data_IF_195695537324
#
_entry.id   IF_195695537324
#
_cell.length_a   1.000
_cell.length_b   1.000
_cell.length_c   1.000
_cell.angle_alpha   90.00
_cell.angle_beta   90.00
_cell.angle_gamma   90.00
#
_symmetry.space_group_name_H-M   'P 1'
#
loop_
_entity.id
_entity.type
_entity.pdbx_description
1 polymer ?
#
# COMPACT_ATOMS: atom_id res chain seq x y z
N UNK A 1 -7.16 -11.50 -17.05
CA UNK A 1 -7.72 -11.26 -15.93
C UNK A 1 -6.80 -9.52 -15.00
N UNK A 2 -7.95 -9.26 -13.96
CA UNK A 2 -6.85 -7.85 -13.33
C UNK A 2 -5.93 -9.11 -12.76
N UNK A 3 -4.74 -8.43 -11.99
CA UNK A 3 -3.89 -9.05 -10.86
C UNK A 3 -3.81 -7.34 -10.04
N UNK A 4 -4.02 -6.98 -8.95
CA UNK A 4 -3.56 -6.48 -8.00
C UNK A 4 -2.68 -6.70 -7.06
N UNK A 5 -1.06 -5.84 -7.41
CA UNK A 5 -0.17 -6.40 -7.24
C UNK A 5 0.43 -5.30 -5.38
N UNK A 6 0.30 -5.78 -4.13
CA UNK A 6 0.33 -4.72 -3.19
C UNK A 6 1.59 -5.34 -2.53
N UNK A 7 2.50 -4.70 -1.93
CA UNK A 7 3.42 -4.94 -1.40
C UNK A 7 4.69 -3.60 -0.88
N UNK A 8 5.91 -3.94 0.11
CA UNK A 8 6.68 -3.23 0.73
C UNK A 8 7.27 -2.60 -0.77
N UNK A 9 7.89 -3.19 -1.93
CA UNK A 9 9.16 -3.23 -3.19
C UNK A 9 9.13 -4.24 -4.15
N UNK A 10 9.10 -2.96 -5.19
CA UNK A 10 8.93 -4.16 -5.92
C UNK A 10 10.02 -3.36 -7.16
N UNK A 11 10.17 -4.22 -8.02
CA UNK A 11 11.44 -2.79 -8.93
C UNK A 11 10.52 -3.04 -10.51
N UNK A 12 10.16 -1.66 -11.05
CA UNK A 12 8.89 -1.47 -11.82
C UNK A 12 9.71 -1.69 -13.21
N UNK A 13 8.86 -1.59 -14.41
CA UNK A 13 9.55 -1.97 -16.08
C UNK A 13 9.80 -0.46 -16.20
N UNK A 14 9.35 0.37 -15.42
CA UNK A 14 9.78 1.68 -15.62
C UNK A 14 11.03 2.37 -14.82
N UNK A 15 11.73 1.39 -14.40
CA UNK A 15 12.46 1.54 -13.42
C UNK A 15 12.09 2.43 -11.78
N UNK A 16 10.89 2.28 -11.51
CA UNK A 16 10.49 3.00 -10.38
C UNK A 16 10.35 1.91 -8.91
N UNK A 17 10.28 2.37 -7.92
CA UNK A 17 9.80 1.55 -7.04
C UNK A 17 8.09 1.35 -6.59
N UNK A 18 7.52 0.02 -7.04
CA UNK A 18 6.56 -0.26 -7.23
C UNK A 18 5.96 -1.04 -6.18
N UNK A 19 4.54 -1.60 -6.13
CA UNK A 19 3.91 -2.02 -4.72
C UNK A 19 2.91 -2.01 -4.44
N UNK A 20 2.26 -1.19 -5.48
CA UNK A 20 0.57 -0.81 -5.26
C UNK A 20 0.12 -0.92 -6.71
N UNK A 21 0.09 -2.23 -7.14
CA UNK A 21 0.17 -1.74 -8.87
C UNK A 21 -1.54 -1.97 -9.28
N UNK A 22 -2.24 -2.07 -10.23
CA UNK A 22 -3.57 -2.54 -11.13
C UNK A 22 -3.00 -2.90 -11.79
N UNK A 23 -3.00 -4.39 -12.44
CA UNK A 23 -2.67 -5.15 -14.27
C UNK A 23 -3.40 -5.63 -14.46
N UNK A 24 -3.69 -5.03 -15.86
CA UNK A 24 -4.29 -6.05 -16.81
C UNK A 24 -3.34 -7.16 -17.20
N UNK A 25 -3.68 -8.57 -16.84
CA UNK A 25 -2.67 -10.11 -16.95
C UNK A 25 -3.25 -11.05 -17.89
N UNK A 26 -2.54 -11.19 -19.05
CA UNK A 26 -3.10 -11.59 -20.55
C UNK A 26 -2.14 -13.00 -20.91
N UNK A 27 -1.63 -13.92 -20.47
CA UNK A 27 -0.94 -14.81 -21.08
C UNK A 27 -0.07 -14.71 -20.06
N UNK A 28 1.23 -14.42 -20.57
CA UNK A 28 2.93 -14.36 -20.09
C UNK A 28 3.03 -12.73 -19.83
N UNK A 29 2.34 -11.69 -20.47
CA UNK A 29 1.86 -10.50 -20.50
C UNK A 29 1.52 -9.37 -19.10
N UNK A 30 1.70 -8.50 -18.93
CA UNK A 30 1.27 -7.61 -18.14
C UNK A 30 1.21 -6.04 -18.92
N UNK A 31 -0.06 -5.39 -18.63
CA UNK A 31 -0.27 -4.28 -18.56
C UNK A 31 -0.61 -3.48 -17.62
N UNK A 32 0.11 -2.18 -16.81
CA UNK A 32 -0.22 -1.23 -16.02
C UNK A 32 -1.33 -0.61 -16.26
N UNK A 33 -2.19 -0.66 -15.73
CA UNK A 33 -3.48 0.04 -15.58
C UNK A 33 -4.01 1.00 -14.63
N UNK A 34 -2.79 1.26 -13.85
CA UNK A 34 -2.97 2.07 -12.43
C UNK A 34 -1.96 2.14 -11.82
N UNK A 35 -2.06 2.75 -10.50
CA UNK A 35 -0.93 2.76 -9.42
C UNK A 35 -1.85 3.39 -8.57
N UNK A 36 -0.70 2.95 -6.97
CA UNK A 36 -0.77 4.22 -5.66
C UNK A 36 -0.21 5.61 -6.04
N UNK A 37 -0.92 6.32 -5.56
CA UNK A 37 -0.38 7.80 -5.68
C UNK A 37 1.66 7.76 -5.16
N UNK A 38 2.23 7.81 -5.58
CA UNK A 38 3.67 7.67 -5.37
C UNK A 38 3.70 8.44 -3.94
N UNK A 39 4.41 8.27 -2.96
CA UNK A 39 5.01 8.66 -1.84
C UNK A 39 6.30 8.66 -1.92
N UNK A 40 6.96 10.37 -1.44
CA UNK A 40 8.18 9.95 -0.80
C UNK A 40 8.67 9.30 -0.33
N UNK A 41 10.12 8.51 -0.60
CA UNK A 41 11.16 7.28 0.45
C UNK A 41 12.53 8.46 0.54
N UNK A 42 12.45 9.46 1.80
CA UNK A 42 13.06 9.99 2.56
C UNK A 42 14.46 9.24 3.43
N UNK A 43 15.41 9.11 2.24
CA UNK A 43 16.23 8.42 2.63
C UNK A 43 16.33 7.01 2.32
N UNK A 44 15.76 6.20 1.31
CA UNK A 44 15.66 5.12 0.47
C UNK A 44 15.63 3.73 0.95
N UNK A 45 16.10 3.05 1.05
CA UNK A 45 15.99 2.09 2.08
C UNK A 45 15.42 2.22 3.47
N UNK A 46 16.41 3.39 3.62
CA UNK A 46 16.27 3.67 5.32
C UNK A 46 14.66 3.81 5.96
N UNK A 47 14.17 3.87 4.81
CA UNK A 47 12.57 4.68 5.37
C UNK A 47 11.29 3.31 5.00
N UNK A 48 12.42 2.46 4.97
CA UNK A 48 11.77 0.80 5.19
C UNK A 48 11.98 0.07 6.14
N UNK A 49 12.87 0.98 6.98
CA UNK A 49 12.73 0.58 7.93
C UNK A 49 12.54 1.49 9.31
N UNK A 50 12.18 2.83 9.28
CA UNK A 50 12.29 3.75 9.98
C UNK A 50 10.68 4.46 9.43
N UNK A 51 9.64 3.29 9.55
CA UNK A 51 8.14 4.31 9.53
C UNK A 51 7.93 5.79 9.58
N UNK A 52 8.84 6.56 10.75
CA UNK A 52 8.21 7.78 10.82
C UNK A 52 9.11 8.87 10.11
N UNK A 53 9.81 8.36 9.13
CA UNK A 53 10.43 8.67 7.95
C UNK A 53 9.58 9.20 6.90
N UNK A 54 8.58 8.27 6.47
CA UNK A 54 7.36 8.02 5.88
C UNK A 54 6.00 9.03 6.06
N UNK A 55 5.28 8.95 7.64
CA UNK A 55 5.05 9.61 8.09
C UNK A 55 5.51 11.29 8.32
N UNK A 56 6.44 11.23 8.42
CA UNK A 56 7.17 12.98 8.02
C UNK A 56 7.17 13.23 6.89
N UNK A 57 7.13 12.59 5.94
CA UNK A 57 7.30 12.90 4.19
C UNK A 57 5.97 13.44 4.26
N UNK A 58 4.47 12.43 4.77
CA UNK A 58 3.14 13.43 4.49
C UNK A 58 2.78 13.63 4.88
N UNK A 59 3.69 14.42 6.27
CA UNK A 59 3.27 15.58 7.26
C UNK A 59 4.01 16.80 6.16
N UNK A 60 5.04 16.82 5.64
CA UNK A 60 5.64 17.53 4.31
C UNK A 60 4.58 17.62 3.20
N UNK A 61 4.25 16.36 2.30
CA UNK A 61 2.94 16.80 1.36
C UNK A 61 1.83 17.18 2.17
N UNK A 62 1.44 16.85 3.19
CA UNK A 62 0.57 17.88 3.21
C UNK A 62 0.14 19.02 4.00
N UNK A 63 1.69 19.89 3.80
CA UNK A 63 1.88 21.15 3.74
C UNK A 63 2.46 21.34 5.37
N UNK A 64 2.37 20.36 6.60
CA UNK A 64 2.46 20.07 8.05
C UNK A 64 3.99 19.96 8.39
N UNK A 65 4.79 20.93 7.39
CA UNK A 65 6.30 20.55 7.64
C UNK A 65 7.05 20.97 8.83
N UNK A 66 6.40 21.88 9.38
CA UNK A 66 6.39 22.72 11.09
C UNK A 66 6.26 21.28 11.96
N UNK A 67 5.32 20.81 12.13
CA UNK A 67 5.21 20.04 13.09
C UNK A 67 5.89 18.54 12.96
N UNK A 68 7.27 17.87 11.90
CA UNK A 68 8.10 17.17 11.94
C UNK A 68 9.10 16.92 13.10
N UNK A 69 9.43 18.32 13.10
CA UNK A 69 10.44 18.36 14.27
C UNK A 69 9.84 18.03 15.70
N UNK A 70 8.72 18.82 16.37
CA UNK A 70 8.49 18.53 17.28
C UNK A 70 7.32 16.72 17.43
N UNK A 71 6.93 16.17 16.67
CA UNK A 71 6.52 14.93 16.61
C UNK A 71 7.35 13.38 16.61
N UNK A 72 8.46 14.52 15.96
CA UNK A 72 9.70 12.86 16.07
C UNK A 72 10.70 13.39 16.78
N UNK A 73 10.88 14.40 17.89
CA UNK A 73 11.92 14.56 18.96
C UNK A 73 12.03 13.35 19.66
N UNK A 74 13.78 13.18 19.89
CA UNK A 74 14.48 13.48 20.02
C UNK A 74 15.42 13.31 18.36
N UNK A 75 14.79 12.80 17.68
CA UNK A 75 15.50 12.10 16.57
C UNK A 75 15.65 12.89 15.70
N UNK A 76 16.29 12.98 14.20
CA UNK A 76 16.67 14.29 13.67
C UNK A 76 15.22 14.78 12.67
N UNK A 77 14.45 14.80 13.41
CA UNK A 77 13.29 15.41 12.45
C UNK A 77 13.52 16.61 12.19
N UNK A 78 13.93 17.27 12.69
CA UNK A 78 14.29 18.84 12.27
C UNK A 78 15.52 18.91 11.10
N UNK A 79 16.75 18.23 10.78
CA UNK A 79 17.03 17.62 9.79
C UNK A 79 16.61 17.02 8.95
N UNK A 80 15.69 16.21 9.04
CA UNK A 80 15.15 15.67 8.16
C UNK A 80 13.68 16.69 7.13
N UNK A 81 13.04 17.47 8.68
CA UNK A 81 12.11 18.41 7.75
C UNK A 81 13.10 19.28 6.93
N UNK A 82 14.22 20.28 7.02
CA UNK A 82 15.07 20.87 6.45
C UNK A 82 15.32 20.29 5.06
N UNK A 83 15.54 19.07 5.04
CA UNK A 83 16.10 18.18 3.73
C UNK A 83 14.85 18.19 2.79
N UNK A 84 13.73 17.93 3.24
CA UNK A 84 12.39 17.93 2.47
C UNK A 84 11.98 19.14 1.85
N UNK A 85 11.84 20.33 2.90
CA UNK A 85 11.86 21.45 2.43
C UNK A 85 12.41 22.15 1.43
N UNK A 86 14.27 21.88 1.53
CA UNK A 86 14.94 22.23 0.27
C UNK A 86 14.64 21.65 -0.82
N UNK A 87 13.82 21.00 -1.14
CA UNK A 87 13.11 20.59 -2.77
C UNK A 87 14.18 19.58 -2.84
N UNK A 88 14.96 18.78 -2.53
CA UNK A 88 16.18 18.03 -3.31
C UNK A 88 14.83 16.71 -4.32
N UNK A 89 15.32 16.21 -4.87
CA UNK A 89 14.72 14.79 -5.60
C UNK A 89 14.68 13.45 -4.96
N UNK A 90 13.38 13.01 -4.49
CA UNK A 90 13.22 12.00 -4.29
C UNK A 90 13.08 10.70 -4.20
N UNK A 91 13.55 9.55 -4.03
CA UNK A 91 12.90 8.25 -4.78
C UNK A 91 10.90 8.52 -4.48
N UNK A 92 10.42 7.83 -5.22
CA UNK A 92 9.32 7.99 -5.29
C UNK A 92 8.80 6.01 -5.08
N UNK A 93 7.66 5.79 -4.28
CA UNK A 93 7.30 4.88 -4.79
C UNK A 93 5.60 4.38 -4.95
N UNK A 94 5.08 3.57 -5.33
CA UNK A 94 3.71 3.72 -5.16
C UNK A 94 3.32 2.36 -3.89
N UNK A 95 3.93 1.85 -3.22
CA UNK A 95 4.02 0.53 -2.57
C UNK A 95 3.05 0.49 -1.43
N UNK A 96 2.16 -0.11 -1.46
CA UNK A 96 1.19 -0.50 -0.17
C UNK A 96 1.87 -0.19 1.52
N UNK A 97 2.97 -1.23 1.26
CA UNK A 97 3.44 -1.61 2.53
C UNK A 97 4.35 0.04 2.91
N UNK A 98 4.28 0.90 1.84
CA UNK A 98 4.79 1.75 2.27
C UNK A 98 3.90 3.32 2.95
N UNK A 99 2.50 2.88 2.44
CA UNK A 99 1.45 3.63 3.11
C UNK A 99 0.86 2.94 4.52
N UNK A 100 1.34 1.43 4.54
CA UNK A 100 1.30 0.78 5.74
C UNK A 100 2.30 1.70 6.86
N UNK A 101 3.29 1.66 6.71
CA UNK A 101 4.70 2.34 7.03
C UNK A 101 4.14 3.82 7.57
N UNK A 102 3.88 4.11 6.86
CA UNK A 102 3.26 6.00 6.85
C UNK A 102 2.33 6.06 8.06
N UNK A 103 1.42 4.84 8.19
CA UNK A 103 -0.09 4.97 9.31
C UNK A 103 0.55 4.82 10.26
N UNK A 104 1.43 3.63 10.02
CA UNK A 104 2.02 3.21 11.56
C UNK A 104 2.88 4.14 12.54
N UNK A 105 3.75 5.30 11.33
CA UNK A 105 4.41 6.22 12.12
C UNK A 105 3.98 7.37 12.67
N UNK A 106 2.69 7.72 11.54
CA UNK A 106 1.62 8.69 12.45
C UNK A 106 1.58 8.33 13.47
N UNK A 107 0.73 7.28 13.48
CA UNK A 107 -0.29 6.62 14.53
C UNK A 107 1.15 6.43 16.06
N UNK A 108 2.41 6.58 15.69
CA UNK A 108 3.76 6.26 16.83
C UNK A 108 3.47 4.92 17.23
N UNK A 109 2.82 3.51 16.74
CA UNK A 109 2.69 2.31 16.52
C UNK A 109 4.01 1.69 16.60
N UNK A 110 5.13 2.07 15.31
CA UNK A 110 6.50 1.49 15.14
C UNK A 110 7.20 2.65 14.17
N UNK A 111 7.79 2.93 15.26
CA UNK A 111 8.95 4.13 14.62
C UNK A 111 10.18 3.52 14.09
N UNK A 112 10.80 2.68 14.55
CA UNK A 112 11.99 2.37 13.63
C UNK A 112 11.44 0.35 14.26
N UNK A 113 11.68 -0.02 13.31
CA UNK A 113 10.99 -1.57 12.72
C UNK A 113 12.67 -2.41 13.24
N UNK A 114 12.19 -3.78 13.86
CA UNK A 114 13.01 -4.56 14.08
C UNK A 114 13.21 -5.62 13.19
N UNK A 115 12.38 -5.45 12.35
CA UNK A 115 12.09 -6.76 10.79
C UNK A 115 11.44 -6.17 9.90
N UNK A 116 11.24 -6.83 8.94
CA UNK A 116 10.36 -6.21 7.69
C UNK A 116 8.68 -6.85 8.20
N UNK A 117 7.64 -5.64 7.22
CA UNK A 117 6.39 -6.00 7.76
C UNK A 117 5.72 -5.76 9.19
N UNK A 118 6.98 -5.21 10.45
CA UNK A 118 6.62 -5.24 11.58
C UNK A 118 5.17 -4.13 12.17
N UNK A 119 5.48 -2.87 11.39
CA UNK A 119 5.10 -2.02 11.48
C UNK A 119 3.21 -2.59 11.05
N UNK A 120 3.25 -3.05 9.96
CA UNK A 120 2.22 -3.60 9.02
C UNK A 120 1.33 -4.79 10.33
N UNK A 121 2.13 -5.61 10.73
CA UNK A 121 1.58 -6.35 11.76
C UNK A 121 0.84 -6.00 12.93
N UNK A 122 1.76 -4.64 13.22
CA UNK A 122 1.21 -4.14 14.27
C UNK A 122 0.22 -3.82 14.28
N UNK A 123 -0.64 -2.90 13.37
CA UNK A 123 -1.35 -2.16 12.52
C UNK A 123 -2.93 -3.63 12.65
N UNK A 124 -2.23 -4.51 12.32
CA UNK A 124 -3.48 -5.69 12.33
C UNK A 124 -3.78 -5.85 13.43
N UNK A 125 -3.03 -6.26 14.25
CA UNK A 125 -3.13 -6.87 15.70
C UNK A 125 -3.98 -5.82 16.16
N UNK A 126 -3.87 -4.02 15.79
CA UNK A 126 -4.63 -3.24 16.57
C UNK A 126 -6.05 -2.44 16.21
N UNK A 127 -5.91 -3.14 14.79
CA UNK A 127 -7.60 -3.16 13.80
C UNK A 127 -8.23 -4.86 14.14
N UNK A 128 -7.71 -5.53 14.53
CA UNK A 128 -8.52 -7.11 15.49
C UNK A 128 -8.72 -6.66 16.43
N UNK A 129 -8.12 -6.37 17.56
CA UNK A 129 -8.51 -5.97 18.52
C UNK A 129 -10.19 -4.69 18.84
N UNK A 130 -9.84 -4.09 17.84
CA UNK A 130 -10.92 -3.02 17.87
C UNK A 130 -11.94 -3.60 17.12
N UNK A 131 -11.93 -4.88 16.10
CA UNK A 131 -12.98 -5.18 15.71
C UNK A 131 -13.22 -4.48 14.33
N UNK A 132 -14.62 -4.37 13.64
CA UNK A 132 -15.37 -4.00 12.74
C UNK A 132 -14.83 -2.50 12.94
N UNK A 133 -15.00 -1.86 11.92
CA UNK A 133 -15.42 -0.33 11.90
C UNK A 133 -15.38 0.09 10.25
N UNK A 134 -16.36 0.86 10.05
CA UNK A 134 -16.66 2.04 8.69
C UNK A 134 -15.68 2.36 8.38
N UNK A 135 -15.09 2.65 6.66
CA UNK A 135 -14.29 3.23 6.14
C UNK A 135 -14.38 5.03 6.18
N UNK A 136 -13.36 5.35 6.32
CA UNK A 136 -13.67 6.93 6.54
C UNK A 136 -14.12 7.85 4.86
N UNK A 137 -15.04 8.02 5.11
CA UNK A 137 -15.66 8.88 4.47
C UNK A 137 -14.60 10.13 3.60
N UNK A 138 -14.72 10.22 2.43
CA UNK A 138 -13.49 10.84 1.62
C UNK A 138 -12.27 10.30 2.21
N UNK A 139 -11.94 9.38 2.62
CA UNK A 139 -10.52 8.92 3.26
C UNK A 139 -9.73 8.05 1.76
N UNK A 140 -10.08 8.76 0.81
CA UNK A 140 -9.80 8.75 -0.31
C UNK A 140 -9.54 9.04 -1.58
N UNK A 141 -9.04 9.38 -2.73
CA UNK A 141 -9.57 9.87 -4.38
C UNK A 141 -9.21 8.64 -5.41
N UNK A 142 -9.98 8.45 -6.05
CA UNK A 142 -9.49 7.62 -7.36
C UNK A 142 -9.74 8.69 -8.65
N UNK A 143 -8.88 8.85 -9.60
CA UNK A 143 -8.60 9.83 -10.74
C UNK A 143 -7.77 9.14 -11.47
N UNK A 144 -8.05 9.25 -12.96
CA UNK A 144 -7.24 8.32 -14.03
C UNK A 144 -6.32 7.11 -14.07
N UNK A 145 -7.00 5.88 -12.93
CA UNK A 145 -6.31 4.88 -12.51
C UNK A 145 -5.44 5.21 -11.22
N UNK A 146 -5.39 6.47 -10.84
CA UNK A 146 -4.40 6.09 -9.44
C UNK A 146 -5.61 6.61 -8.59
N UNK A 147 -5.20 5.92 -7.22
CA UNK A 147 -5.70 5.71 -6.35
C UNK A 147 -4.77 6.27 -5.17
N UNK A 148 -5.16 7.62 -4.45
CA UNK A 148 -4.87 8.13 -3.29
C UNK A 148 -5.43 8.09 -2.43
N UNK A 149 -4.54 7.46 -1.41
CA UNK A 149 -4.52 7.37 0.74
C UNK A 149 -4.30 8.79 0.94
N UNK A 150 -4.09 9.61 0.70
CA UNK A 150 -3.17 10.70 1.52
C UNK A 150 -4.72 11.57 2.39
N UNK A 151 -5.84 11.45 1.81
CA UNK A 151 -6.94 11.95 2.66
C UNK A 151 -7.11 10.60 4.20
N UNK A 152 -6.99 9.76 4.36
CA UNK A 152 -6.51 8.44 5.60
C UNK A 152 -5.72 9.21 5.91
N UNK A 153 -4.18 9.47 5.33
CA UNK A 153 -3.33 9.48 6.34
C UNK A 153 -3.14 10.82 6.57
N UNK A 154 -4.04 12.19 6.34
CA UNK A 154 -3.93 13.44 6.60
C UNK A 154 -4.94 13.10 7.90
N UNK A 155 -6.24 12.54 8.39
CA UNK A 155 -6.72 11.91 9.23
C UNK A 155 -6.14 11.37 10.24
N UNK A 156 -4.98 9.81 9.80
CA UNK A 156 -4.24 9.45 10.78
C UNK A 156 -3.65 10.25 11.49
N UNK A 157 -3.20 11.51 11.07
CA UNK A 157 -1.86 12.57 11.85
C UNK A 157 -3.24 13.15 12.55
N UNK A 158 -4.18 12.73 12.72
CA UNK A 158 -5.44 13.47 13.98
C UNK A 158 -6.15 12.38 14.65
N UNK A 159 -5.83 11.43 14.32
CA UNK A 159 -6.82 10.12 14.88
C UNK A 159 -6.45 9.90 16.42
N UNK A 160 -7.04 9.81 17.10
CA UNK A 160 -7.40 9.59 18.68
C UNK A 160 -7.67 8.52 18.82
N UNK A 161 -6.98 7.62 19.93
CA UNK A 161 -7.48 6.19 19.69
C UNK A 161 -6.91 5.18 19.14
N UNK A 162 -5.84 4.80 18.84
CA UNK A 162 -4.49 3.73 18.26
C UNK A 162 -5.22 2.51 17.11
N UNK A 163 -6.06 1.82 18.34
CA UNK A 163 -6.68 0.81 18.07
C UNK A 163 -8.23 1.11 16.58
N UNK A 164 -8.76 2.22 16.80
CA UNK A 164 -9.82 2.50 16.17
C UNK A 164 -9.10 3.14 14.61
N UNK A 165 -7.98 4.09 14.77
CA UNK A 165 -7.57 4.26 13.94
C UNK A 165 -6.97 3.82 12.99
N UNK A 166 -6.09 2.30 13.36
CA UNK A 166 -5.86 1.24 12.86
C UNK A 166 -6.91 0.50 12.12
N UNK A 167 -7.96 0.34 12.50
CA UNK A 167 -9.30 -0.39 12.09
C UNK A 167 -9.80 0.22 10.64
N UNK A 168 -10.13 2.13 10.90
CA UNK A 168 -11.05 2.41 10.07
C UNK A 168 -9.64 2.69 8.83
N UNK A 169 -8.37 2.95 9.04
CA UNK A 169 -7.36 2.27 8.02
C UNK A 169 -7.44 1.53 6.85
N UNK A 170 -7.80 -0.35 7.94
CA UNK A 170 -7.87 -1.15 7.16
C UNK A 170 -9.12 -1.38 6.06
N UNK A 171 -10.15 -0.41 6.98
CA UNK A 171 -11.41 -0.37 6.29
C UNK A 171 -11.58 0.57 5.08
N UNK A 172 -11.05 1.26 5.20
CA UNK A 172 -10.95 2.29 4.10
C UNK A 172 -9.79 1.87 2.65
N UNK A 173 -8.56 1.67 2.99
CA UNK A 173 -8.10 0.89 2.46
C UNK A 173 -8.83 -0.66 1.92
N UNK A 174 -9.41 -1.54 2.13
CA UNK A 174 -9.72 -2.39 1.53
C UNK A 174 -10.86 -2.01 0.30
N UNK A 175 -11.68 -0.61 1.00
CA UNK A 175 -12.63 0.01 0.40
C UNK A 175 -11.96 0.75 -0.81
N UNK A 176 -10.98 1.43 -0.53
CA UNK A 176 -10.53 2.07 -1.67
C UNK A 176 -9.94 1.10 -2.60
N UNK A 177 -8.97 -0.16 -2.29
CA UNK A 177 -8.92 -1.52 -3.47
C UNK A 177 -9.99 -1.84 -4.68
N UNK A 178 -10.71 -2.14 -3.31
CA UNK A 178 -12.06 -2.76 -4.10
C UNK A 178 -12.81 -1.94 -5.05
N UNK A 179 -12.92 -0.42 -4.84
CA UNK A 179 -13.55 0.21 -5.73
C UNK A 179 -12.63 0.31 -7.27
N UNK A 180 -11.48 0.53 -6.70
CA UNK A 180 -10.30 0.40 -8.09
C UNK A 180 -10.42 -0.43 -9.14
N UNK A 181 -10.49 -2.07 -8.08
CA UNK A 181 -10.43 -3.12 -9.21
C UNK A 181 -12.39 -3.22 -9.99
N UNK A 182 -12.81 -2.48 -9.10
CA UNK A 182 -14.41 -2.36 -9.58
C UNK A 182 -14.31 -1.80 -10.87
N UNK A 183 -13.99 -0.71 -10.93
CA UNK A 183 -13.98 0.39 -12.16
C UNK A 183 -13.24 -0.15 -13.36
N UNK A 184 -11.96 -0.85 -13.15
CA UNK A 184 -11.15 -1.33 -13.67
C UNK A 184 -11.77 -2.70 -14.79
N UNK A 185 -12.50 -3.43 -13.07
CA UNK A 185 -12.70 -4.84 -13.77
C UNK A 185 -14.23 -4.19 -15.00
N UNK A 186 -14.92 -3.57 -14.84
CA UNK A 186 -16.19 -2.82 -15.67
C UNK A 186 -15.33 -2.07 -16.87
N UNK A 187 -13.98 -1.39 -16.92
CA UNK A 187 -13.84 -0.47 -17.96
C UNK A 187 -13.19 -1.55 -18.67
N UNK A 188 -12.02 -2.50 -18.36
CA UNK A 188 -11.75 -3.59 -19.08
C UNK A 188 -12.30 -4.85 -19.63
N UNK A 189 -14.00 -5.16 -19.14
CA UNK A 189 -14.37 -5.76 -19.53
C UNK A 189 -14.25 -7.47 -18.62
N UNK A 190 -13.68 -7.20 -17.58
CA UNK A 190 -12.70 -8.29 -16.98
C UNK A 190 -13.80 -8.43 -15.45
N UNK A 191 -13.80 -10.12 -15.33
CA UNK A 191 -14.95 -10.53 -14.42
C UNK A 191 -14.24 -11.53 -13.06
N UNK A 192 -12.68 -11.24 -13.00
CA UNK A 192 -11.78 -12.20 -12.46
C UNK A 192 -10.84 -11.67 -11.46
N UNK A 193 -10.18 -11.24 -10.52
CA UNK A 193 -8.90 -10.27 -9.84
C UNK A 193 -8.25 -11.08 -9.03
N UNK A 194 -6.93 -11.19 -9.28
CA UNK A 194 -6.20 -12.58 -8.45
C UNK A 194 -5.36 -10.95 -7.74
N UNK A 195 -4.81 -11.57 -6.38
CA UNK A 195 -4.25 -10.95 -5.20
C UNK A 195 -2.89 -11.01 -5.27
N UNK A 196 -1.86 -10.05 -5.21
CA UNK A 196 -0.49 -10.71 -4.84
C UNK A 196 0.39 -9.75 -4.61
N UNK A 197 1.37 -10.24 -3.74
CA UNK A 197 2.01 -9.06 -2.86
C UNK A 197 2.27 -9.63 -1.57
N UNK A 198 2.82 -9.16 -0.64
CA UNK A 198 2.99 -9.46 1.16
C UNK A 198 2.03 -8.59 1.60
N UNK A 199 1.37 -7.75 0.98
CA UNK A 199 0.56 -6.88 1.94
C UNK A 199 -0.80 -8.05 2.12
N UNK A 200 -0.95 -9.04 1.03
CA UNK A 200 -2.62 -9.93 0.98
C UNK A 200 -1.66 -11.03 2.17
N UNK A 201 -0.93 -11.15 2.80
CA UNK A 201 -0.62 -11.91 4.12
C UNK A 201 -1.81 -11.06 5.39
N UNK A 202 -2.17 -10.04 5.24
CA UNK A 202 -2.65 -9.14 5.94
C UNK A 202 -4.01 -9.82 5.93
N UNK A 203 -5.09 -10.62 7.27
CA UNK A 203 -6.17 -11.11 7.08
C UNK A 203 -7.12 -10.20 6.97
N UNK A 204 -7.26 -9.01 7.96
CA UNK A 204 -7.89 -8.07 7.79
C UNK A 204 -8.47 -7.51 6.84
N UNK A 205 -7.38 -6.92 5.91
CA UNK A 205 -7.43 -6.15 4.20
C UNK A 205 -7.75 -7.54 3.15
N UNK A 206 -7.21 -8.57 3.25
CA UNK A 206 -7.41 -9.67 2.64
C UNK A 206 -8.63 -9.74 2.24
N UNK A 207 -9.70 -10.27 3.50
CA UNK A 207 -10.40 -10.82 4.05
C UNK A 207 -11.83 -9.81 3.59
N UNK A 208 -11.48 -8.32 4.18
CA UNK A 208 -12.66 -7.23 3.69
C UNK A 208 -12.79 -6.96 1.86
N UNK A 209 -11.01 -6.80 1.72
CA UNK A 209 -11.22 -6.51 -0.16
C UNK A 209 -11.90 -8.06 -0.46
N UNK A 210 -11.47 -9.01 -0.29
CA UNK A 210 -11.92 -10.38 -1.15
C UNK A 210 -13.85 -10.07 -0.82
N UNK A 211 -14.13 -10.40 0.45
CA UNK A 211 -15.76 -9.76 0.49
C UNK A 211 -16.60 -9.10 -0.35
N UNK A 212 -15.65 -7.39 -0.81
CA UNK A 212 -16.27 -6.19 -1.47
C UNK A 212 -16.34 -6.59 -2.73
N UNK A 213 -15.32 -7.38 -2.98
CA UNK A 213 -15.29 -7.84 -4.92
C UNK A 213 -16.08 -8.82 -5.29
N UNK A 214 -16.04 -10.01 -4.23
CA UNK A 214 -17.16 -11.36 -4.33
C UNK A 214 -18.95 -10.53 -4.44
N UNK A 215 -19.28 -9.47 -3.57
CA UNK A 215 -20.33 -8.62 -3.29
C UNK A 215 -20.47 -8.20 -4.87
N UNK A 216 -19.27 -7.64 -5.33
CA UNK A 216 -19.69 -6.77 -6.63
C UNK A 216 -19.51 -7.85 -7.58
N UNK A 217 -19.51 -8.97 -7.38
CA UNK A 217 -19.97 -10.36 -9.16
C UNK A 217 -18.33 -10.74 -9.37
N UNK A 218 -17.43 -10.17 -8.72
CA UNK A 218 -16.04 -10.04 -9.00
C UNK A 218 -15.24 -11.66 -8.27
N UNK A 219 -14.89 -12.48 -9.40
CA UNK A 219 -14.15 -13.71 -8.99
C UNK A 219 -12.75 -13.73 -8.25
N UNK A 220 -12.82 -13.32 -7.27
CA UNK A 220 -11.40 -13.31 -6.62
C UNK A 220 -10.71 -14.73 -6.54
N UNK A 221 -9.29 -13.94 -6.35
CA UNK A 221 -8.00 -15.18 -6.93
C UNK A 221 -7.05 -14.73 -5.65
N UNK A 222 -6.97 -16.23 -4.20
CA UNK A 222 -5.96 -15.80 -3.55
C UNK A 222 -5.16 -16.65 -3.88
N UNK A 223 -3.63 -16.18 -2.90
CA UNK A 223 -2.74 -17.48 -2.74
C UNK A 223 -3.08 -18.28 -1.60
N UNK A 224 -2.88 -19.88 -2.30
CA UNK A 224 -3.06 -20.88 -1.64
C UNK A 224 -2.27 -21.96 -1.35
N UNK A 225 -1.43 -22.61 -2.22
CA UNK A 225 -0.26 -23.43 -2.22
C UNK A 225 0.85 -23.02 -2.50
N UNK A 226 1.30 -21.59 -3.02
CA UNK A 226 2.57 -20.84 -2.40
C UNK A 226 1.70 -19.79 -1.97
N UNK A 227 2.85 -18.66 -0.97
CA UNK A 227 2.45 -17.44 -0.45
C UNK A 227 2.52 -16.41 -1.34
N UNK A 228 1.83 -15.23 -0.56
CA UNK A 228 1.71 -14.03 -2.14
C UNK A 228 2.51 -13.42 -1.96
N UNK A 229 3.45 -13.28 -0.75
CA UNK A 229 4.82 -12.85 -0.67
C UNK A 229 6.19 -13.12 -1.91
N UNK A 230 6.90 -12.72 -1.90
CA UNK A 230 8.28 -12.87 -2.46
C UNK A 230 8.98 -14.56 -2.38
N UNK A 231 8.50 -14.91 -1.09
CA UNK A 231 8.37 -17.30 -1.50
C UNK A 231 8.24 -17.79 -2.50
N UNK A 232 6.87 -16.92 -3.33
CA UNK A 232 6.39 -17.51 -3.95
C UNK A 232 6.46 -17.01 -5.84
N UNK A 233 7.50 -16.01 -5.73
CA UNK A 233 7.60 -15.27 -6.98
C UNK A 233 8.39 -15.89 -8.02
N UNK A 234 9.50 -17.37 -7.50
CA UNK A 234 9.46 -17.82 -8.17
C UNK A 234 9.08 -18.86 -9.20
N UNK A 235 7.14 -19.27 -8.62
CA UNK A 235 6.65 -19.82 -9.49
C UNK A 235 5.99 -18.80 -10.66
N UNK A 236 5.66 -17.95 -10.07
CA UNK A 236 5.14 -16.73 -10.92
C UNK A 236 6.32 -17.00 -11.90
N UNK A 237 7.73 -16.53 -12.11
CA UNK A 237 8.52 -16.77 -13.03
C UNK A 237 8.90 -17.38 -13.94
N UNK A 238 8.89 -19.03 -13.34
CA UNK A 238 9.14 -19.97 -14.07
C UNK A 238 7.23 -20.35 -15.03
N UNK A 239 6.18 -19.86 -14.07
CA UNK A 239 4.60 -19.93 -14.94
C UNK A 239 4.96 -18.92 -16.04
N UNK A 240 5.55 -17.91 -16.09
CA UNK A 240 5.48 -16.59 -17.14
C UNK A 240 6.62 -16.79 -18.39
N UNK A 241 7.56 -17.50 -17.86
CA UNK A 241 8.97 -17.72 -19.04
C UNK A 241 7.96 -19.02 -19.97
N UNK A 242 7.34 -20.00 -19.13
CA UNK A 242 6.99 -21.17 -20.11
C UNK A 242 6.05 -20.59 -20.98
N UNK A 243 5.13 -19.69 -20.65
CA UNK A 243 4.24 -18.77 -21.55
C UNK A 243 4.55 -18.54 -22.56
N UNK A 244 5.65 -17.41 -22.69
CA UNK A 244 6.53 -17.22 -23.37
C UNK A 244 7.52 -18.02 -24.39
N UNK A 245 7.44 -19.20 -23.86
CA UNK A 245 8.21 -20.49 -24.75
C UNK A 245 6.91 -21.22 -25.60
N UNK A 246 5.57 -20.79 -25.56
CA UNK A 246 4.59 -21.63 -26.11
C UNK A 246 3.75 -20.66 -27.66
N UNK A 247 4.45 -19.55 -27.22
CA UNK A 247 4.58 -18.82 -28.70
C UNK A 247 5.25 -18.67 -29.89
N UNK A 248 6.09 -19.03 -29.86
CA UNK A 248 7.42 -20.06 -30.43
C UNK A 248 7.32 -20.90 -31.12
#
# INVERSE_FOLDING_TARGET
>A
MLGLACDGSGYGSDGGLWGGELLRIDGGQMCRLGHLRPLPLPGGDRAAREPWRLAAAVLHTLGRGEEIAHRFAPRPGAALAQWLVAGRALPQTSSLGRVFDAAAGLLGIAQIMSFEGQAAMRLEGLAERFGPAEPLQEGYHLEAGQLDFLPLLAWLAEARGVERAAAVFHATVAKGLADWCIEAARREGLSTVALGGGCFLNQVLSGALSQTLEAAGLRVLGAQAAPPNDGGISLGQAWVARQTTREV
#
